data_IF_877474468304
#
_entry.id   IF_877474468304
#
_cell.length_a   1.000
_cell.length_b   1.000
_cell.length_c   1.000
_cell.angle_alpha   90.00
_cell.angle_beta   90.00
_cell.angle_gamma   90.00
#
_symmetry.space_group_name_H-M   'P 1'
#
loop_
_entity.id
_entity.type
_entity.pdbx_description
1 polymer ?
#
# COMPACT_ATOMS: atom_id res chain seq x y z
N UNK A 1 30.96 -70.00 15.17
CA UNK A 1 31.44 -68.22 14.29
C UNK A 1 31.15 -68.34 13.23
N UNK A 2 30.55 -67.09 12.87
CA UNK A 2 30.05 -66.68 11.59
C UNK A 2 29.98 -67.19 10.20
N UNK A 3 28.73 -67.17 9.66
CA UNK A 3 28.06 -66.24 9.68
C UNK A 3 27.06 -66.40 8.22
N UNK A 4 25.92 -66.29 7.59
CA UNK A 4 25.41 -66.31 6.44
C UNK A 4 25.68 -65.56 5.37
N UNK A 5 25.78 -66.24 4.25
CA UNK A 5 26.20 -65.01 3.02
C UNK A 5 25.05 -64.55 2.59
N UNK A 6 25.21 -63.35 3.18
CA UNK A 6 24.37 -62.25 1.59
C UNK A 6 24.75 -61.91 0.54
N UNK A 7 24.34 -62.69 0.40
CA UNK A 7 24.35 -62.52 -1.43
C UNK A 7 24.06 -60.93 -1.70
N UNK A 8 25.06 -60.07 -1.73
CA UNK A 8 24.51 -58.72 -2.60
C UNK A 8 24.12 -58.94 -3.99
N UNK A 9 23.25 -58.44 -4.20
CA UNK A 9 22.94 -58.83 -5.36
C UNK A 9 23.53 -57.93 -6.47
N UNK A 10 24.46 -58.00 -6.87
CA UNK A 10 25.08 -57.73 -7.87
C UNK A 10 24.70 -56.92 -9.54
N UNK A 11 24.42 -55.50 -9.64
CA UNK A 11 24.02 -55.28 -10.87
C UNK A 11 25.44 -54.70 -11.63
N UNK A 12 25.36 -55.56 -12.51
CA UNK A 12 27.18 -55.16 -13.28
C UNK A 12 26.90 -53.90 -13.99
N UNK A 13 27.66 -53.14 -13.94
CA UNK A 13 27.98 -51.67 -14.53
C UNK A 13 29.33 -51.67 -15.59
N UNK A 14 29.29 -52.37 -16.65
CA UNK A 14 30.94 -52.34 -17.02
C UNK A 14 31.59 -53.47 -16.00
N UNK A 15 32.41 -54.24 -17.04
CA UNK A 15 33.14 -55.21 -16.92
C UNK A 15 34.32 -55.57 -15.99
N UNK A 16 34.53 -54.64 -15.08
CA UNK A 16 35.32 -54.64 -13.91
C UNK A 16 34.44 -54.90 -12.73
N UNK A 17 34.88 -56.08 -11.93
CA UNK A 17 34.52 -55.92 -10.59
C UNK A 17 34.85 -55.11 -9.83
N UNK A 18 33.99 -53.94 -9.60
CA UNK A 18 34.11 -52.56 -8.18
C UNK A 18 32.88 -52.77 -7.88
N UNK A 19 33.07 -53.79 -6.42
CA UNK A 19 32.27 -53.42 -5.74
C UNK A 19 31.78 -52.24 -4.75
N UNK A 20 31.43 -51.63 -5.08
CA UNK A 20 30.68 -50.38 -4.61
C UNK A 20 29.63 -51.02 -3.22
N UNK A 21 30.82 -50.52 -1.91
CA UNK A 21 29.96 -50.53 -0.57
C UNK A 21 28.86 -49.46 -0.46
N UNK A 22 27.64 -49.95 0.42
CA UNK A 22 26.21 -48.94 0.56
C UNK A 22 26.42 -48.00 1.31
N UNK A 23 27.57 -47.46 1.49
CA UNK A 23 28.01 -45.55 2.17
C UNK A 23 27.49 -44.84 1.59
N UNK A 24 26.65 -44.55 1.17
CA UNK A 24 26.61 -42.91 0.54
C UNK A 24 27.33 -42.36 -0.90
N UNK A 25 26.39 -42.97 -1.68
CA UNK A 25 26.71 -42.84 -2.73
C UNK A 25 27.62 -40.97 -3.27
N UNK A 26 29.00 -40.78 -2.90
CA UNK A 26 29.41 -39.86 -3.70
C UNK A 26 29.21 -39.83 -4.54
N UNK A 27 29.01 -38.36 -5.52
CA UNK A 27 28.27 -37.92 -7.10
C UNK A 27 29.57 -38.83 -7.84
N UNK A 28 29.35 -39.48 -8.24
CA UNK A 28 30.28 -39.86 -9.12
C UNK A 28 31.32 -38.72 -10.04
N UNK A 29 32.36 -38.57 -9.50
CA UNK A 29 33.32 -37.17 -10.63
C UNK A 29 33.93 -38.16 -11.37
N UNK A 30 33.14 -36.67 -12.71
CA UNK A 30 33.77 -37.26 -14.36
C UNK A 30 35.22 -36.94 -14.65
N UNK A 31 35.56 -37.55 -15.36
CA UNK A 31 36.86 -37.16 -15.99
C UNK A 31 36.82 -35.21 -16.65
N UNK A 32 35.90 -34.98 -16.69
CA UNK A 32 35.66 -33.66 -16.81
C UNK A 32 35.76 -32.76 -15.65
N UNK A 33 36.82 -31.98 -15.27
CA UNK A 33 36.90 -31.36 -14.00
C UNK A 33 35.85 -30.06 -13.92
N UNK A 34 35.87 -29.35 -15.28
CA UNK A 34 34.80 -28.23 -15.57
C UNK A 34 33.31 -28.94 -14.87
N UNK A 35 32.84 -29.77 -15.28
CA UNK A 35 31.30 -30.25 -15.35
C UNK A 35 31.41 -30.53 -13.42
N UNK A 36 32.77 -31.26 -12.98
CA UNK A 36 32.67 -31.13 -11.64
C UNK A 36 32.43 -30.08 -10.68
N UNK A 37 33.19 -29.60 -11.53
CA UNK A 37 32.81 -27.93 -10.33
C UNK A 37 31.91 -27.18 -10.91
N UNK A 38 30.80 -27.89 -11.60
CA UNK A 38 29.33 -27.00 -11.99
C UNK A 38 28.52 -27.61 -11.09
N UNK A 39 28.81 -28.80 -11.27
CA UNK A 39 28.13 -29.91 -9.98
C UNK A 39 28.13 -29.51 -8.96
N UNK A 40 29.52 -29.13 -8.04
CA UNK A 40 29.59 -28.59 -7.06
C UNK A 40 29.57 -27.25 -6.70
N UNK A 41 29.20 -26.69 -7.52
CA UNK A 41 28.75 -24.68 -7.20
C UNK A 41 27.44 -25.48 -7.22
N UNK A 42 26.89 -25.51 -8.64
CA UNK A 42 25.56 -25.72 -8.39
C UNK A 42 24.69 -26.81 -6.97
N UNK A 43 25.31 -27.71 -6.23
CA UNK A 43 25.09 -27.82 -5.08
C UNK A 43 24.90 -27.26 -3.67
N UNK A 44 26.09 -26.63 -4.08
CA UNK A 44 26.28 -25.08 -2.80
C UNK A 44 25.30 -23.86 -3.55
N UNK A 45 25.07 -23.86 -4.65
CA UNK A 45 24.29 -22.56 -4.53
C UNK A 45 23.03 -23.21 -3.86
N UNK A 46 22.29 -24.48 -4.37
CA UNK A 46 21.26 -25.17 -3.96
C UNK A 46 20.91 -25.14 -2.54
N UNK A 47 22.17 -25.41 -2.00
CA UNK A 47 22.11 -25.82 -0.30
C UNK A 47 21.88 -24.50 0.16
N UNK A 48 22.43 -23.76 0.05
CA UNK A 48 22.31 -21.66 0.03
C UNK A 48 21.13 -21.46 -0.09
N UNK A 49 20.60 -21.94 -1.23
CA UNK A 49 18.99 -21.71 -1.00
C UNK A 49 18.05 -22.30 -0.21
N UNK A 50 18.58 -23.37 0.05
CA UNK A 50 17.29 -24.69 1.25
C UNK A 50 17.64 -23.89 2.80
N UNK A 51 19.07 -23.61 2.55
CA UNK A 51 19.89 -23.67 4.05
C UNK A 51 19.33 -22.12 4.70
N UNK A 52 19.20 -21.00 3.43
CA UNK A 52 18.80 -19.99 3.54
C UNK A 52 17.18 -19.97 4.86
N UNK A 53 17.48 -19.35 6.03
CA UNK A 53 16.00 -19.84 6.63
C UNK A 53 14.83 -19.17 5.69
N UNK A 54 13.87 -20.08 5.27
CA UNK A 54 12.75 -19.41 5.49
C UNK A 54 12.30 -19.17 6.10
N UNK A 55 13.10 -17.88 6.72
CA UNK A 55 12.13 -17.24 7.77
C UNK A 55 10.94 -16.67 6.98
N UNK A 56 9.51 -17.29 7.67
CA UNK A 56 8.51 -16.88 7.13
C UNK A 56 8.31 -14.74 7.20
N UNK A 57 9.38 -13.91 8.07
CA UNK A 57 9.86 -13.07 7.64
C UNK A 57 10.06 -12.78 6.21
N UNK A 58 11.02 -13.46 5.27
CA UNK A 58 11.18 -13.34 4.11
C UNK A 58 9.96 -13.05 3.11
N UNK A 59 9.26 -14.33 3.09
CA UNK A 59 8.23 -14.40 2.21
C UNK A 59 6.78 -13.30 2.89
N UNK A 60 6.57 -13.36 3.88
CA UNK A 60 5.76 -12.39 4.22
C UNK A 60 6.23 -11.00 3.74
N UNK A 61 7.27 -10.41 4.07
CA UNK A 61 8.14 -9.51 3.50
C UNK A 61 7.69 -9.17 1.97
N UNK A 62 8.27 -10.59 0.91
CA UNK A 62 7.92 -10.11 -0.07
C UNK A 62 6.08 -10.11 -0.32
N UNK A 63 5.65 -10.83 0.52
CA UNK A 63 4.04 -10.96 -0.04
C UNK A 63 3.10 -9.42 0.53
N UNK A 64 4.13 -9.07 1.65
CA UNK A 64 3.41 -7.29 1.98
C UNK A 64 4.16 -6.35 0.84
N UNK A 65 5.58 -6.31 0.65
CA UNK A 65 5.73 -5.64 -0.69
C UNK A 65 4.94 -5.68 -1.82
N UNK A 66 4.79 -7.59 -1.82
CA UNK A 66 4.02 -7.24 -3.14
C UNK A 66 2.53 -6.87 -3.09
N UNK A 67 1.84 -7.20 -1.96
CA UNK A 67 0.02 -6.69 -1.35
C UNK A 67 0.52 -4.74 -1.43
N UNK A 68 1.82 -4.34 -1.03
CA UNK A 68 2.10 -2.76 -1.38
C UNK A 68 2.16 -2.12 -2.28
N UNK A 69 2.28 -2.73 -3.59
CA UNK A 69 2.28 -2.31 -4.90
C UNK A 69 0.67 -2.06 -5.18
N UNK A 70 0.72 -0.84 -5.49
CA UNK A 70 -0.80 -0.09 -6.32
C UNK A 70 -1.22 -0.78 -7.21
N UNK A 71 -2.51 -1.50 -6.96
CA UNK A 71 -3.33 -1.84 -8.38
C UNK A 71 -3.62 -0.86 -8.93
N UNK A 72 -2.78 -0.85 -9.97
CA UNK A 72 -3.31 0.42 -11.24
C UNK A 72 -3.77 -0.70 -12.20
N UNK A 73 -5.21 -0.23 -12.64
CA UNK A 73 -6.11 -0.52 -14.01
C UNK A 73 -4.71 -0.57 -15.17
N UNK A 74 -5.34 -1.30 -15.97
CA UNK A 74 -4.57 -1.41 -17.31
C UNK A 74 -3.91 -0.38 -18.22
N UNK A 75 -4.97 0.96 -17.75
CA UNK A 75 -4.81 2.32 -18.27
C UNK A 75 -3.56 3.05 -17.38
N UNK A 76 -3.01 2.38 -16.31
CA UNK A 76 -2.35 2.94 -14.87
C UNK A 76 -2.98 3.88 -14.14
N UNK A 77 -4.05 4.10 -14.25
CA UNK A 77 -4.81 4.55 -13.31
C UNK A 77 -4.60 4.29 -12.32
N UNK A 78 -4.45 4.89 -10.99
CA UNK A 78 -5.04 4.14 -9.78
C UNK A 78 -5.23 4.99 -9.27
N UNK A 79 -6.59 4.15 -8.31
CA UNK A 79 -7.85 4.27 -7.22
C UNK A 79 -6.97 4.61 -5.77
N UNK A 80 -6.59 5.68 -5.29
CA UNK A 80 -6.68 6.02 -3.95
C UNK A 80 -7.74 5.79 -2.97
N UNK A 81 -7.54 5.34 -1.79
CA UNK A 81 -8.80 5.31 -0.84
C UNK A 81 -8.42 5.32 0.64
N UNK A 82 -9.50 6.66 1.13
CA UNK A 82 -8.79 6.77 2.88
C UNK A 82 -9.75 6.96 3.28
N UNK A 83 -10.05 6.38 4.61
CA UNK A 83 -11.07 6.59 5.36
C UNK A 83 -10.84 7.52 6.49
N UNK A 84 -11.71 8.50 7.00
CA UNK A 84 -11.76 9.48 8.18
C UNK A 84 -12.26 8.67 8.85
N UNK A 85 -12.26 7.95 10.06
CA UNK A 85 -13.47 7.86 11.36
C UNK A 85 -13.32 9.01 12.16
N UNK A 86 -14.54 9.88 12.28
CA UNK A 86 -14.70 11.36 13.37
C UNK A 86 -14.65 10.55 14.89
N UNK A 87 -14.03 11.29 15.38
CA UNK A 87 -14.75 10.83 16.84
C UNK A 87 -15.89 10.88 17.13
N UNK A 88 -16.28 9.83 18.34
CA UNK A 88 -17.15 9.22 18.68
C UNK A 88 -18.34 10.21 19.26
N UNK A 89 -18.96 11.61 19.13
CA UNK A 89 -19.51 12.92 19.60
C UNK A 89 -20.33 13.06 17.98
N UNK A 90 -21.18 13.96 18.85
CA UNK A 90 -22.15 14.91 17.59
C UNK A 90 -22.34 15.99 17.44
N UNK A 91 -20.60 16.76 17.80
CA UNK A 91 -20.71 18.10 17.69
C UNK A 91 -20.88 18.52 16.39
N UNK A 92 -21.57 19.52 16.22
CA UNK A 92 -21.82 20.27 14.56
C UNK A 92 -20.56 21.10 14.48
N UNK A 93 -20.48 20.95 13.37
CA UNK A 93 -19.25 21.96 12.58
C UNK A 93 -19.70 23.30 12.72
N UNK A 94 -19.26 23.96 12.41
CA UNK A 94 -18.80 25.36 12.10
C UNK A 94 -18.40 25.58 11.00
N UNK A 95 -18.97 26.65 10.58
CA UNK A 95 -18.44 27.17 9.09
C UNK A 95 -16.62 27.54 9.22
N UNK A 96 -16.23 27.27 8.07
CA UNK A 96 -14.70 26.82 8.55
C UNK A 96 -13.93 26.08 9.56
N UNK A 97 -14.46 25.10 10.18
CA UNK A 97 -13.94 24.10 11.06
C UNK A 97 -13.44 22.85 10.29
N UNK A 98 -12.19 22.14 10.85
CA UNK A 98 -11.46 21.12 10.11
C UNK A 98 -12.36 19.93 10.45
N UNK A 99 -12.31 19.36 9.47
CA UNK A 99 -13.09 17.97 9.81
C UNK A 99 -11.72 16.76 9.82
N UNK A 100 -11.75 15.63 10.84
CA UNK A 100 -10.54 15.09 11.21
C UNK A 100 -10.95 14.00 12.15
N UNK A 101 -10.01 13.25 12.72
CA UNK A 101 -10.01 11.71 13.06
C UNK A 101 -9.79 11.75 15.01
N UNK A 102 -9.45 13.18 14.90
CA UNK A 102 -9.33 13.45 16.87
C UNK A 102 -9.49 14.65 17.09
N UNK A 103 -10.20 15.17 17.91
CA UNK A 103 -10.17 16.42 19.01
C UNK A 103 -8.74 16.84 19.61
N UNK A 104 -7.86 16.01 19.66
CA UNK A 104 -6.82 16.35 20.15
C UNK A 104 -5.22 15.31 19.98
N UNK A 105 -5.39 14.82 19.08
CA UNK A 105 -4.15 13.46 18.60
C UNK A 105 -4.77 13.25 17.15
N UNK A 106 -4.81 14.26 16.06
CA UNK A 106 -5.43 13.66 14.76
C UNK A 106 -4.26 13.14 13.82
N UNK A 107 -4.70 12.64 12.96
CA UNK A 107 -3.60 11.85 11.80
C UNK A 107 -2.43 12.56 11.34
N UNK A 108 -1.23 12.62 12.34
CA UNK A 108 0.07 13.23 12.38
C UNK A 108 0.43 13.53 10.70
N UNK A 109 0.65 14.22 10.09
CA UNK A 109 1.13 14.90 8.62
C UNK A 109 -0.30 14.90 8.15
N UNK A 110 -1.12 14.74 8.11
CA UNK A 110 -2.77 15.03 7.35
C UNK A 110 -2.64 13.59 6.72
N UNK A 111 -4.19 13.41 6.32
CA UNK A 111 -4.61 12.41 5.58
C UNK A 111 -4.00 11.86 4.50
N UNK A 112 -3.66 11.01 3.81
CA UNK A 112 -2.97 10.64 3.17
C UNK A 112 -3.45 9.57 1.77
N UNK A 113 -3.54 10.19 0.52
CA UNK A 113 -3.60 9.25 -0.54
C UNK A 113 -2.33 8.57 -1.08
N UNK A 114 -2.31 7.34 -0.52
CA UNK A 114 -0.95 6.84 -0.47
C UNK A 114 -0.69 5.95 -2.05
N UNK A 115 0.46 6.12 -2.70
CA UNK A 115 0.91 5.74 -4.12
C UNK A 115 0.35 6.38 -5.06
N UNK A 116 -0.23 7.42 -4.78
CA UNK A 116 -1.29 8.02 -5.85
C UNK A 116 -0.27 8.26 -7.39
N UNK A 117 1.21 8.26 -7.27
CA UNK A 117 1.86 8.62 -8.22
C UNK A 117 2.60 7.15 -8.76
N UNK A 118 3.28 6.82 -9.92
CA UNK A 118 3.59 5.66 -10.52
C UNK A 118 4.93 5.28 -9.81
N UNK A 119 5.75 6.47 -9.46
CA UNK A 119 6.78 6.09 -9.05
C UNK A 119 7.39 7.94 -8.46
N UNK A 120 8.36 8.04 -7.34
CA UNK A 120 8.72 9.21 -6.42
C UNK A 120 8.98 10.35 -7.18
N UNK A 121 9.02 11.73 -6.94
CA UNK A 121 8.95 12.53 -7.90
C UNK A 121 7.84 12.99 -9.14
N UNK A 122 6.97 11.60 -9.60
CA UNK A 122 6.18 11.76 -10.79
C UNK A 122 5.36 12.63 -10.38
N UNK A 123 4.57 12.73 -11.97
CA UNK A 123 3.17 13.77 -12.05
C UNK A 123 2.08 12.67 -12.43
N UNK A 124 1.14 13.27 -12.04
CA UNK A 124 -0.16 12.50 -12.15
C UNK A 124 -1.07 13.79 -12.85
N UNK A 125 -2.43 12.91 -13.31
CA UNK A 125 -3.80 13.78 -13.43
C UNK A 125 -4.68 13.07 -12.42
N UNK A 126 -4.94 14.73 -11.34
CA UNK A 126 -6.23 14.18 -10.76
C UNK A 126 -7.80 13.95 -11.61
N UNK A 127 -8.44 13.12 -11.50
CA UNK A 127 -9.45 13.22 -12.54
C UNK A 127 -10.89 13.21 -11.89
N UNK A 128 -10.96 11.99 -11.38
CA UNK A 128 -12.45 12.21 -9.78
C UNK A 128 -11.93 12.03 -8.49
N UNK A 129 -12.91 12.70 -8.02
CA UNK A 129 -13.02 12.53 -6.69
C UNK A 129 -14.36 12.03 -6.09
N UNK A 130 -14.41 11.17 -5.00
CA UNK A 130 -15.56 10.32 -4.62
C UNK A 130 -15.45 10.40 -3.24
N UNK A 131 -16.63 11.19 -2.75
CA UNK A 131 -16.66 11.13 -1.30
C UNK A 131 -17.71 10.63 -0.82
N UNK A 132 -17.55 9.50 0.42
CA UNK A 132 -18.51 8.87 0.73
C UNK A 132 -18.72 9.11 2.27
N UNK A 133 -19.94 9.16 2.80
CA UNK A 133 -20.69 9.31 4.37
C UNK A 133 -21.06 7.98 4.55
N UNK A 134 -21.32 7.37 6.03
CA UNK A 134 -21.67 6.19 6.23
C UNK A 134 -22.61 6.75 7.09
N UNK A 135 -23.19 7.62 7.74
CA UNK A 135 -24.38 8.33 8.17
C UNK A 135 -24.70 9.81 8.04
N UNK A 136 -25.20 10.07 6.79
CA UNK A 136 -25.25 11.67 6.20
C UNK A 136 -26.22 11.97 7.49
N UNK A 137 -25.86 13.56 7.47
CA UNK A 137 -27.20 14.53 8.43
C UNK A 137 -27.95 14.22 7.25
N UNK A 138 -28.98 15.15 8.05
CA UNK A 138 -30.15 15.78 7.41
C UNK A 138 -29.70 17.09 7.01
N UNK A 139 -28.54 17.73 6.67
CA UNK A 139 -28.03 18.77 6.06
C UNK A 139 -26.95 18.07 5.36
N UNK A 140 -26.95 18.18 3.93
CA UNK A 140 -25.87 18.29 3.24
C UNK A 140 -24.47 18.92 3.83
N UNK A 141 -23.05 18.34 3.94
CA UNK A 141 -22.23 18.44 4.31
C UNK A 141 -21.88 18.95 3.03
N UNK A 142 -21.39 20.54 2.97
CA UNK A 142 -20.51 21.45 2.32
C UNK A 142 -18.81 21.18 2.72
N UNK A 143 -18.00 20.54 1.89
CA UNK A 143 -16.66 20.51 2.36
C UNK A 143 -15.64 21.00 1.30
N UNK A 144 -14.40 21.39 1.71
CA UNK A 144 -13.36 21.53 0.76
C UNK A 144 -12.17 20.62 0.78
N UNK A 145 -11.69 19.65 0.01
CA UNK A 145 -10.70 18.98 0.38
C UNK A 145 -9.34 19.34 0.06
N UNK A 146 -8.62 20.05 0.67
CA UNK A 146 -7.20 20.57 0.45
C UNK A 146 -6.10 19.20 0.15
N UNK A 147 -5.22 19.45 -0.92
CA UNK A 147 -4.16 18.41 -1.32
C UNK A 147 -3.03 19.03 -1.45
N UNK A 148 -2.06 18.60 -0.63
CA UNK A 148 -0.20 19.04 -0.35
C UNK A 148 0.40 17.90 -1.03
N UNK A 149 1.77 18.65 -1.32
CA UNK A 149 2.69 17.21 -1.88
C UNK A 149 3.63 17.38 -1.16
N UNK A 150 3.05 17.54 0.50
CA UNK A 150 4.35 16.98 1.18
C UNK A 150 3.27 16.96 2.39
N UNK A 151 3.66 16.61 3.90
CA UNK A 151 3.26 16.34 5.21
C UNK A 151 3.17 17.60 6.02
N UNK A 152 1.56 18.12 6.08
CA UNK A 152 0.91 19.30 7.05
C UNK A 152 1.04 19.12 8.15
N UNK A 153 0.79 19.73 9.18
CA UNK A 153 0.39 19.90 10.52
C UNK A 153 -1.40 19.74 10.22
N UNK A 154 -1.69 18.48 10.91
CA UNK A 154 -3.18 18.03 11.24
C UNK A 154 -3.82 19.33 12.35
N UNK A 155 -5.21 19.44 11.91
CA UNK A 155 -6.05 20.10 12.78
C UNK A 155 -6.74 19.34 12.83
N UNK A 156 -7.33 19.27 14.53
CA UNK A 156 -8.25 18.92 15.41
C UNK A 156 -9.36 18.85 15.11
N UNK A 157 -10.14 17.61 14.86
CA UNK A 157 -11.67 18.02 14.56
C UNK A 157 -12.40 18.83 15.48
N UNK A 158 -13.40 19.82 14.63
CA UNK A 158 -14.03 21.01 15.32
C UNK A 158 -13.36 21.85 15.81
N UNK A 159 -12.25 21.67 15.71
CA UNK A 159 -11.39 23.24 15.55
C UNK A 159 -11.16 24.52 14.33
N UNK A 160 -10.95 25.50 14.34
CA UNK A 160 -10.78 26.18 13.29
C UNK A 160 -10.06 25.63 12.20
N UNK A 161 -9.88 25.00 10.90
CA UNK A 161 -9.04 25.12 9.90
C UNK A 161 -8.30 26.10 9.63
N UNK A 162 -6.86 25.55 9.94
CA UNK A 162 -6.02 26.31 9.81
C UNK A 162 -4.49 25.87 9.00
N UNK A 163 -4.02 26.57 8.02
CA UNK A 163 -3.08 26.27 7.10
C UNK A 163 -2.05 27.46 6.89
N UNK A 164 -1.45 27.10 7.30
CA UNK A 164 0.22 28.33 8.12
C UNK A 164 0.58 29.08 6.60
N UNK A 165 1.74 29.92 6.57
CA UNK A 165 1.58 30.45 5.11
C UNK A 165 3.23 29.49 4.41
N UNK A 166 3.79 28.45 5.63
CA UNK A 166 4.32 27.52 5.08
C UNK A 166 3.87 26.28 4.13
N UNK A 167 2.89 26.09 5.06
CA UNK A 167 1.95 24.99 4.23
C UNK A 167 1.61 25.28 2.89
N UNK A 168 0.95 26.39 3.04
CA UNK A 168 0.20 26.69 1.81
C UNK A 168 1.09 26.74 0.31
N UNK A 169 1.71 26.56 0.57
CA UNK A 169 3.00 26.85 -0.57
C UNK A 169 3.03 25.52 -1.16
N UNK A 170 2.46 24.60 -0.79
CA UNK A 170 3.04 22.71 -0.80
C UNK A 170 1.25 22.52 -1.30
N UNK A 171 0.24 23.35 -1.51
CA UNK A 171 -0.86 22.93 -1.77
C UNK A 171 -1.33 23.05 -3.09
N UNK A 172 -1.31 22.09 -3.67
CA UNK A 172 -1.37 21.32 -5.25
C UNK A 172 -2.67 21.02 -5.79
N UNK A 173 -3.81 21.12 -4.60
CA UNK A 173 -5.71 20.97 -5.35
C UNK A 173 -6.15 21.39 -4.31
N UNK A 174 -7.42 22.23 -4.58
CA UNK A 174 -8.07 22.51 -3.34
C UNK A 174 -9.74 22.08 -4.51
N UNK A 175 -10.62 21.17 -3.97
CA UNK A 175 -11.84 20.58 -4.46
C UNK A 175 -12.93 21.18 -3.81
N UNK A 176 -14.07 21.94 -3.78
CA UNK A 176 -15.06 21.65 -3.28
C UNK A 176 -16.16 20.63 -3.82
N UNK A 177 -16.98 20.07 -2.75
CA UNK A 177 -17.86 19.25 -2.82
C UNK A 177 -19.03 19.33 -1.99
N UNK A 178 -19.89 19.13 -2.36
CA UNK A 178 -21.38 19.04 -1.99
C UNK A 178 -21.93 17.44 -1.92
N UNK A 179 -22.21 17.18 -0.60
CA UNK A 179 -22.76 15.85 -0.31
C UNK A 179 -24.44 16.13 -0.90
N UNK A 180 -24.88 14.47 -1.40
CA UNK A 180 -26.42 14.40 -1.15
C UNK A 180 -27.10 14.47 0.41
N UNK A 181 -28.43 14.84 0.35
CA UNK A 181 -29.21 14.03 1.49
C UNK A 181 -29.66 12.80 1.54
N UNK A 182 -29.85 11.92 2.46
CA UNK A 182 -30.73 10.41 2.03
C UNK A 182 -30.57 9.62 3.86
N UNK A 183 -31.50 8.92 4.04
CA UNK A 183 -31.48 7.71 5.01
C UNK A 183 -30.46 7.25 5.26
N UNK A 184 -29.09 6.77 4.69
CA UNK A 184 -28.36 5.82 4.31
C UNK A 184 -27.08 6.41 3.76
N UNK A 185 -26.28 5.23 3.68
CA UNK A 185 -25.03 5.60 2.68
C UNK A 185 -25.30 6.65 1.77
N UNK A 186 -24.40 7.88 1.56
CA UNK A 186 -24.34 8.74 0.46
C UNK A 186 -23.56 9.13 0.14
N UNK A 187 -23.29 9.68 -1.24
CA UNK A 187 -22.08 10.18 -1.43
C UNK A 187 -22.04 11.56 -2.73
N UNK A 188 -21.02 11.88 -3.41
CA UNK A 188 -21.05 12.79 -3.92
C UNK A 188 -20.01 12.45 -5.08
N UNK A 189 -20.11 12.42 -6.14
CA UNK A 189 -18.91 12.13 -7.30
C UNK A 189 -18.42 13.46 -8.47
N UNK A 190 -17.07 14.08 -7.73
CA UNK A 190 -17.05 15.21 -8.44
C UNK A 190 -16.24 14.47 -9.60
N UNK A 191 -16.40 14.93 -10.71
CA UNK A 191 -15.63 13.96 -12.09
C UNK A 191 -14.73 15.41 -12.77
N UNK A 192 -14.01 14.77 -13.84
CA UNK A 192 -13.84 15.85 -14.47
C UNK A 192 -13.00 16.97 -14.23
N UNK A 193 -12.31 16.85 -13.43
CA UNK A 193 -11.09 17.64 -12.75
C UNK A 193 -9.99 18.02 -13.07
N UNK A 194 -9.56 17.19 -13.95
CA UNK A 194 -8.34 17.64 -15.08
C UNK A 194 -7.01 18.06 -14.15
N UNK A 195 -6.88 17.89 -12.67
CA UNK A 195 -5.92 18.26 -12.07
C UNK A 195 -4.63 18.33 -12.21
N UNK A 196 -3.48 18.95 -12.95
CA UNK A 196 -2.13 18.00 -12.30
C UNK A 196 -1.57 18.64 -11.27
N UNK A 197 -0.90 17.16 -10.57
CA UNK A 197 -0.34 17.15 -9.65
C UNK A 197 1.07 16.78 -9.43
N UNK A 198 2.20 17.01 -9.03
CA UNK A 198 3.67 16.48 -8.39
C UNK A 198 3.66 16.27 -7.22
N UNK A 199 4.23 14.78 -7.09
CA UNK A 199 4.44 14.31 -5.54
C UNK A 199 5.98 14.62 -5.54
N UNK A 200 6.38 15.17 -4.49
CA UNK A 200 7.44 15.41 -3.46
C UNK A 200 8.18 14.18 -2.89
N UNK A 201 9.11 14.40 -2.79
CA UNK A 201 9.89 13.36 -2.07
C UNK A 201 9.24 11.70 -1.32
N UNK A 202 8.42 11.49 -2.09
CA UNK A 202 7.16 10.07 -2.26
C UNK A 202 6.38 10.09 -3.50
N UNK A 203 5.64 9.34 -2.87
CA UNK A 203 4.56 9.17 -4.68
C UNK A 203 3.22 8.83 -3.64
N UNK A 204 3.07 10.33 -2.31
CA UNK A 204 1.57 10.34 -2.06
C UNK A 204 1.58 11.66 -1.87
N UNK A 205 -0.06 12.11 -1.77
CA UNK A 205 -0.37 12.99 -1.53
C UNK A 205 -0.95 13.68 0.02
N UNK A 206 -1.03 14.27 0.77
CA UNK A 206 -1.32 14.29 2.23
C UNK A 206 -2.20 15.65 2.12
N UNK A 207 -3.49 15.26 2.36
CA UNK A 207 -4.57 16.24 2.53
C UNK A 207 -5.37 16.48 3.87
N UNK A 208 -6.49 17.61 4.01
CA UNK A 208 -7.06 17.83 5.01
C UNK A 208 -8.24 18.55 4.43
N UNK A 209 -9.14 18.66 5.23
CA UNK A 209 -10.89 18.97 5.00
C UNK A 209 -11.44 20.07 5.49
N UNK A 210 -11.79 20.56 5.25
CA UNK A 210 -13.05 22.00 5.75
C UNK A 210 -13.94 21.61 5.24
N UNK A 211 -14.82 22.02 6.67
CA UNK A 211 -16.47 22.40 6.31
C UNK A 211 -16.97 23.66 6.16
N UNK A 212 -17.05 23.91 4.82
CA UNK A 212 -17.61 25.37 4.39
C UNK A 212 -19.24 25.67 5.33
N UNK A 213 -20.43 25.01 5.64
CA UNK A 213 -21.41 24.88 6.80
C UNK A 213 -21.45 24.34 7.70
N UNK A 214 -22.31 25.05 8.12
CA UNK A 214 -23.20 24.27 9.66
C UNK A 214 -23.54 22.24 9.35
N UNK A 215 -22.83 21.90 9.92
CA UNK A 215 -23.25 20.39 9.58
C UNK A 215 -23.29 19.03 10.60
N UNK A 216 -24.38 19.20 11.12
CA UNK A 216 -24.13 18.20 12.46
C UNK A 216 -24.02 16.46 11.80
N UNK A 217 -22.99 16.38 12.77
CA UNK A 217 -22.38 14.63 12.26
C UNK A 217 -23.18 13.68 13.08
N UNK A 218 -23.06 12.25 12.42
CA UNK A 218 -23.44 11.44 13.02
C UNK A 218 -22.23 11.06 14.19
N UNK A 219 -22.38 9.96 15.23
CA UNK A 219 -21.76 9.31 16.17
C UNK A 219 -21.17 8.85 14.98
N UNK A 220 -19.42 8.93 15.44
CA UNK A 220 -18.20 7.92 14.85
C UNK A 220 -18.49 8.06 13.00
N UNK A 221 -19.64 8.87 12.53
CA UNK A 221 -19.38 9.17 11.33
C UNK A 221 -18.22 9.05 10.32
N UNK A 222 -17.86 7.99 9.43
CA UNK A 222 -16.79 7.98 8.14
C UNK A 222 -17.12 8.09 7.18
N UNK A 223 -15.75 9.33 6.48
CA UNK A 223 -15.81 9.70 5.46
C UNK A 223 -14.55 9.35 4.65
N UNK A 224 -15.24 8.55 3.89
CA UNK A 224 -13.92 8.38 2.77
C UNK A 224 -14.12 8.49 1.70
N UNK A 225 -12.57 9.22 1.50
CA UNK A 225 -12.33 9.91 0.09
C UNK A 225 -11.21 8.65 -0.73
N UNK A 226 -12.48 9.21 -2.58
CA UNK A 226 -11.55 8.41 -3.17
C UNK A 226 -11.01 8.98 -4.30
N UNK A 227 -10.04 8.76 -4.48
CA UNK A 227 -9.34 9.81 -5.73
C UNK A 227 -8.76 9.05 -6.96
N UNK A 228 -8.76 9.64 -8.14
CA UNK A 228 -8.76 8.98 -8.98
C UNK A 228 -7.25 9.24 -10.05
N UNK A 229 -6.27 8.68 -9.32
CA UNK A 229 -4.59 9.37 -10.45
C UNK A 229 -5.03 8.77 -11.34
N UNK A 230 -4.54 9.77 -12.70
CA UNK A 230 -4.09 9.25 -14.28
C UNK A 230 -2.62 9.58 -14.42
N UNK A 231 -1.76 8.55 -14.88
CA UNK A 231 -0.61 8.90 -14.85
C UNK A 231 -0.37 9.83 -16.04
N UNK A 232 0.48 10.65 -16.10
CA UNK A 232 1.20 11.72 -17.45
C UNK A 232 2.48 10.77 -17.97
N UNK A 233 3.20 10.16 -17.86
CA UNK A 233 3.97 9.41 -18.55
C UNK A 233 4.10 9.61 -19.79
#
# INVERSE_FOLDING_TARGET
MVGGRDLARVIQVDETDAVLPLATSTLQTSGNTKLDTLHTDLAAVLAKIIAAPATEATAAAILAALSALPVRGADGIVTCSTDIIRPADTTAYTINDAISDSTSAPTVGGFTFTNAVRAAGRSCVLTDLIVTSSNPAATALQGELYIFDTAVTAVNDNAVFAVSDAEIKTLVAKIPFVMGVGANNNHVHVQNLGIGLTAVGGRDFRFLIKALNAYAPANAEVFTFRAKFAPVD
#
